data_IF_902831163183
#
_entry.id   IF_902831163183
#
_cell.length_a   1.000
_cell.length_b   1.000
_cell.length_c   1.000
_cell.angle_alpha   90.00
_cell.angle_beta   90.00
_cell.angle_gamma   90.00
#
_symmetry.space_group_name_H-M   'P 1'
#
loop_
_entity.id
_entity.type
_entity.pdbx_description
1 polymer ?
#
# COMPACT_ATOMS: atom_id res chain seq x y z
N UNK A 1 -2.37 7.84 46.06
CA UNK A 1 -2.45 8.63 44.00
C UNK A 1 -2.48 7.52 43.41
N UNK A 2 -3.13 6.83 42.80
CA UNK A 2 -2.57 6.46 41.47
C UNK A 2 -1.93 6.89 40.40
N UNK A 3 -0.23 6.66 40.09
CA UNK A 3 -0.09 7.57 38.95
C UNK A 3 -0.46 7.27 37.88
N UNK A 4 -1.42 8.46 37.39
CA UNK A 4 -1.90 9.02 36.19
C UNK A 4 -1.04 9.51 35.11
N UNK A 5 0.44 9.59 35.51
CA UNK A 5 0.96 9.68 34.02
C UNK A 5 0.90 9.17 33.01
N UNK A 6 0.78 10.01 31.94
CA UNK A 6 -0.22 9.41 30.49
C UNK A 6 1.11 8.91 30.14
N UNK A 7 2.54 8.85 29.99
CA UNK A 7 3.41 8.13 30.02
C UNK A 7 3.20 6.39 30.12
N UNK A 8 2.57 6.46 31.25
CA UNK A 8 2.50 4.68 31.58
C UNK A 8 1.31 4.09 31.40
N UNK A 9 0.78 4.75 30.22
CA UNK A 9 -1.08 4.07 29.77
C UNK A 9 -0.32 2.82 28.54
N UNK A 10 -0.69 2.12 28.89
CA UNK A 10 0.03 0.55 27.87
C UNK A 10 -0.29 0.97 26.39
N UNK A 11 -1.53 1.85 26.04
CA UNK A 11 -1.85 2.19 24.71
C UNK A 11 -0.92 2.79 24.01
N UNK A 12 0.22 3.51 25.12
CA UNK A 12 1.29 4.05 24.18
C UNK A 12 2.27 3.02 24.15
N UNK A 13 2.45 2.09 24.68
CA UNK A 13 3.52 0.93 24.22
C UNK A 13 2.70 -0.05 22.73
N UNK A 14 1.31 -0.17 22.85
CA UNK A 14 0.62 -0.82 22.20
C UNK A 14 0.80 -0.02 20.73
N UNK A 15 0.52 0.96 20.93
CA UNK A 15 0.33 1.44 19.76
C UNK A 15 2.02 2.23 18.86
N UNK A 16 2.95 2.22 19.91
CA UNK A 16 4.81 2.17 19.49
C UNK A 16 4.70 0.76 18.43
N UNK A 17 4.37 -0.32 19.12
CA UNK A 17 4.51 -2.19 18.39
C UNK A 17 3.46 -1.48 17.10
N UNK A 18 2.78 -1.05 16.88
CA UNK A 18 2.00 -1.06 15.69
C UNK A 18 3.07 -0.61 14.50
N UNK A 19 3.35 1.16 14.58
CA UNK A 19 3.79 1.94 14.37
C UNK A 19 5.46 1.62 13.88
N UNK A 20 6.41 0.69 15.00
CA UNK A 20 7.41 0.50 14.47
C UNK A 20 7.06 -1.07 13.49
N UNK A 21 6.20 -1.80 13.39
CA UNK A 21 6.13 -3.56 12.81
C UNK A 21 5.60 -2.64 11.67
N UNK A 22 4.91 -1.85 11.28
CA UNK A 22 4.48 -1.34 10.31
C UNK A 22 5.35 -0.91 9.57
N UNK A 23 6.44 -0.20 10.30
CA UNK A 23 7.57 0.77 9.42
C UNK A 23 8.29 -0.28 8.76
N UNK A 24 8.97 -1.52 10.01
CA UNK A 24 9.88 -2.07 9.24
C UNK A 24 9.18 -3.88 8.44
N UNK A 25 8.07 -4.06 8.21
CA UNK A 25 7.21 -4.39 7.35
C UNK A 25 7.33 -3.74 5.43
N UNK A 26 6.83 -2.41 5.92
CA UNK A 26 7.20 -1.88 4.71
C UNK A 26 8.80 -1.77 3.90
N UNK A 27 9.54 -1.38 5.21
CA UNK A 27 10.99 -1.32 4.48
C UNK A 27 11.60 -2.60 3.73
N UNK A 28 11.17 -3.98 4.80
CA UNK A 28 11.64 -4.94 4.12
C UNK A 28 11.30 -5.58 2.96
N UNK A 29 9.57 -5.42 3.07
CA UNK A 29 8.90 -6.00 1.76
C UNK A 29 9.22 -4.81 0.45
N UNK A 30 9.52 -3.18 0.41
CA UNK A 30 9.78 -3.15 -0.40
C UNK A 30 11.17 -3.10 -0.60
N UNK A 31 11.96 -3.41 0.25
CA UNK A 31 13.85 -3.95 -0.57
C UNK A 31 13.84 -4.79 -1.16
N UNK A 32 12.63 -6.00 -0.64
CA UNK A 32 12.85 -7.58 -1.66
C UNK A 32 11.95 -7.06 -3.16
N UNK A 33 10.89 -6.17 -3.39
CA UNK A 33 10.93 -5.57 -4.76
C UNK A 33 11.92 -5.10 -5.55
N UNK A 34 12.28 -4.16 -4.46
CA UNK A 34 13.41 -3.45 -5.25
C UNK A 34 14.69 -4.22 -5.93
N UNK A 35 15.09 -5.03 -4.74
CA UNK A 35 16.13 -5.66 -5.13
C UNK A 35 15.98 -6.54 -6.56
N UNK A 36 14.89 -7.67 -6.54
CA UNK A 36 14.44 -8.35 -7.50
C UNK A 36 14.27 -7.89 -8.41
N UNK A 37 13.49 -6.80 -8.56
CA UNK A 37 12.76 -5.92 -9.83
C UNK A 37 12.79 -4.60 -9.97
N UNK A 38 13.32 -4.12 -9.19
CA UNK A 38 13.63 -2.62 -9.52
C UNK A 38 12.62 -1.91 -9.62
N UNK A 39 11.52 -1.98 -8.69
CA UNK A 39 10.31 -1.60 -8.46
C UNK A 39 10.15 -1.13 -7.13
N UNK A 40 10.16 0.02 -7.05
CA UNK A 40 9.63 0.81 -5.96
C UNK A 40 8.07 0.00 -5.27
N UNK A 41 8.17 0.33 -4.00
CA UNK A 41 6.70 -0.46 -3.18
C UNK A 41 5.50 0.36 -3.43
N UNK A 42 5.54 1.95 -3.45
CA UNK A 42 4.82 3.02 -4.30
C UNK A 42 4.05 2.43 -5.18
N UNK A 43 5.21 1.94 -6.04
CA UNK A 43 4.49 1.62 -7.62
C UNK A 43 3.76 0.41 -7.63
N UNK A 44 3.83 -1.01 -7.04
CA UNK A 44 3.49 -1.91 -6.78
C UNK A 44 1.79 -1.30 -6.11
N UNK A 45 1.89 -0.37 -5.19
CA UNK A 45 0.77 0.05 -4.56
C UNK A 45 -0.11 0.65 -5.05
N UNK A 46 -0.22 1.27 -6.59
CA UNK A 46 -0.52 2.09 -6.72
C UNK A 46 -0.94 1.09 -8.31
N UNK A 47 -0.47 0.47 -8.67
CA UNK A 47 -1.03 -0.83 -9.47
C UNK A 47 -1.93 -1.63 -9.16
N UNK A 48 -1.75 -2.23 -7.85
CA UNK A 48 -2.88 -2.83 -7.18
C UNK A 48 -3.98 -1.71 -6.86
N UNK A 49 -4.18 -0.84 -6.71
CA UNK A 49 -5.08 -0.02 -6.55
C UNK A 49 -5.79 0.11 -7.82
N UNK A 50 -5.37 0.67 -8.66
CA UNK A 50 -5.24 0.66 -9.82
C UNK A 50 -6.35 -0.42 -10.89
N UNK A 51 -6.03 -1.98 -10.48
CA UNK A 51 -5.93 -3.17 -10.66
C UNK A 51 -7.62 -3.36 -10.64
N UNK A 52 -7.83 -3.27 -8.98
CA UNK A 52 -8.78 -3.87 -8.20
C UNK A 52 -9.99 -2.38 -8.15
N UNK A 53 -9.53 -1.41 -9.24
CA UNK A 53 -10.56 -0.27 -9.24
C UNK A 53 -11.67 -0.71 -10.84
N UNK A 54 -12.55 -0.59 -10.74
CA UNK A 54 -13.70 0.13 -12.05
C UNK A 54 -13.32 0.31 -13.13
N UNK A 55 -12.95 -0.57 -14.50
CA UNK A 55 -12.20 -0.19 -15.67
C UNK A 55 -10.51 0.16 -15.66
N UNK A 56 -9.77 -0.03 -14.51
CA UNK A 56 -8.26 -0.34 -13.95
C UNK A 56 -8.12 1.14 -13.84
N UNK A 57 -8.85 2.10 -12.99
CA UNK A 57 -8.64 3.14 -13.27
C UNK A 57 -9.11 3.83 -12.09
N UNK A 58 -8.72 5.41 -11.49
CA UNK A 58 -9.40 5.75 -10.21
C UNK A 58 -9.27 7.57 -10.62
N UNK A 59 -10.09 7.67 -10.56
CA UNK A 59 -9.39 9.56 -10.04
C UNK A 59 -8.43 10.10 -9.44
N UNK A 60 -7.10 11.10 -10.00
CA UNK A 60 -6.19 11.00 -9.13
C UNK A 60 -6.48 11.68 -7.77
N UNK A 61 -7.23 12.17 -7.36
CA UNK A 61 -7.48 12.83 -5.83
C UNK A 61 -8.02 11.34 -4.97
N UNK A 62 -8.87 10.33 -5.26
CA UNK A 62 -8.82 9.67 -4.77
C UNK A 62 -7.47 8.63 -4.95
N UNK A 63 -7.41 8.40 -6.10
CA UNK A 63 -5.48 7.65 -5.91
C UNK A 63 -4.67 8.35 -4.70
N UNK A 64 -4.89 9.50 -4.62
CA UNK A 64 -4.14 9.95 -3.24
C UNK A 64 -4.28 10.04 -1.71
N UNK A 65 -5.70 9.53 -1.61
CA UNK A 65 -6.44 9.56 -0.40
C UNK A 65 -6.04 7.93 -0.36
N UNK A 66 -6.14 6.97 -1.35
CA UNK A 66 -5.87 5.25 -0.76
C UNK A 66 -4.76 5.04 -0.96
N UNK A 67 -3.18 5.96 -1.32
CA UNK A 67 -1.81 5.60 -1.44
C UNK A 67 -1.04 6.14 -0.02
N UNK A 68 -0.58 5.09 0.54
CA UNK A 68 -0.29 5.32 1.54
C UNK A 68 1.61 5.58 1.76
N UNK A 69 2.02 5.18 0.77
CA UNK A 69 3.31 4.57 1.10
C UNK A 69 4.23 5.50 -0.37
N UNK A 70 4.03 7.03 -0.27
CA UNK A 70 4.53 7.90 -1.08
C UNK A 70 5.67 9.29 -0.34
N UNK A 71 6.66 9.26 -0.31
CA UNK A 71 7.16 10.52 0.21
C UNK A 71 7.36 12.15 -0.83
N UNK A 72 7.26 11.85 -2.12
CA UNK A 72 6.78 12.55 -3.30
C UNK A 72 5.98 13.07 -3.36
N UNK A 73 4.64 12.75 -3.26
CA UNK A 73 3.37 13.05 -3.60
C UNK A 73 2.60 12.05 -4.62
N UNK A 74 1.62 11.95 -4.44
CA UNK A 74 0.37 10.81 -6.04
C UNK A 74 1.49 11.99 -7.76
N UNK A 75 1.04 12.83 -7.68
CA UNK A 75 1.09 13.43 -8.98
C UNK A 75 2.70 13.14 -9.61
N UNK A 76 3.76 13.09 -8.97
CA UNK A 76 5.09 12.99 -9.25
C UNK A 76 4.97 11.40 -9.68
N UNK A 77 4.96 10.67 -8.59
CA UNK A 77 4.69 9.31 -8.82
C UNK A 77 4.11 8.71 -10.19
N UNK A 78 2.93 8.81 -10.28
CA UNK A 78 2.33 9.08 -11.81
C UNK A 78 2.86 9.41 -12.77
N UNK A 79 3.46 10.21 -12.84
CA UNK A 79 4.52 11.03 -13.54
C UNK A 79 5.42 9.81 -14.22
N UNK A 80 6.50 9.32 -13.27
CA UNK A 80 7.42 8.49 -12.93
C UNK A 80 6.92 6.85 -13.97
N UNK A 81 5.33 6.58 -13.13
CA UNK A 81 5.39 5.38 -13.89
C UNK A 81 4.46 5.61 -15.21
N UNK A 82 3.85 6.71 -15.61
CA UNK A 82 3.67 6.82 -17.10
C UNK A 82 4.43 7.12 -17.87
N UNK A 83 6.13 7.74 -17.83
CA UNK A 83 7.18 7.67 -18.13
C UNK A 83 7.63 6.44 -18.75
N UNK A 84 7.58 5.61 -17.37
CA UNK A 84 7.60 4.08 -17.49
C UNK A 84 6.55 3.26 -18.08
N UNK A 85 5.33 3.92 -18.80
CA UNK A 85 4.59 3.03 -19.54
C UNK A 85 3.82 2.05 -18.83
N UNK A 86 3.48 2.31 -17.03
CA UNK A 86 2.76 1.30 -16.67
C UNK A 86 1.54 1.76 -15.83
N UNK A 87 1.26 3.27 -16.49
CA UNK A 87 -0.14 3.93 -16.15
C UNK A 87 0.00 5.05 -17.08
N UNK A 88 -1.28 5.46 -17.75
CA UNK A 88 -1.97 6.41 -18.23
C UNK A 88 -2.58 7.46 -17.72
N UNK A 89 -2.46 8.95 -18.03
CA UNK A 89 -3.81 9.90 -17.59
C UNK A 89 -4.51 9.35 -18.75
N UNK A 90 -5.83 9.32 -18.04
CA UNK A 90 -7.19 9.37 -19.26
C UNK A 90 -8.07 10.61 -18.50
N UNK A 91 -8.62 11.38 -19.66
CA UNK A 91 -9.42 12.29 -19.41
C UNK A 91 -10.84 11.97 -18.52
N UNK A 92 -11.74 12.49 -17.80
CA UNK A 92 -12.68 12.10 -17.10
C UNK A 92 -13.85 13.09 -17.93
N UNK A 93 -14.88 12.09 -18.76
CA UNK A 93 -15.89 12.18 -19.60
C UNK A 93 -16.65 13.67 -19.35
N UNK A 94 -16.92 13.46 -17.72
CA UNK A 94 -18.07 13.90 -17.50
C UNK A 94 -17.38 15.57 -16.45
N UNK A 95 -16.21 14.94 -16.52
CA UNK A 95 -15.19 16.95 -15.59
C UNK A 95 -13.79 17.07 -16.34
N UNK A 96 -13.58 18.05 -17.66
CA UNK A 96 -12.26 18.03 -17.75
C UNK A 96 -11.38 18.18 -16.96
N UNK A 97 -11.54 18.91 -15.64
CA UNK A 97 -10.97 19.30 -14.37
C UNK A 97 -10.24 18.00 -14.26
N UNK A 98 -11.22 16.95 -14.30
CA UNK A 98 -10.61 15.28 -13.53
C UNK A 98 -9.88 14.90 -14.52
N UNK A 99 -8.39 14.35 -13.72
CA UNK A 99 -7.89 13.29 -14.83
C UNK A 99 -7.77 11.92 -14.10
N UNK A 100 -7.85 11.13 -14.64
CA UNK A 100 -7.48 9.72 -14.19
C UNK A 100 -6.30 9.05 -14.45
N UNK A 101 -6.04 8.19 -13.52
CA UNK A 101 -4.99 7.44 -13.53
C UNK A 101 -5.66 6.03 -13.89
N UNK A 102 -5.01 5.37 -15.11
CA UNK A 102 -5.43 4.32 -15.45
C UNK A 102 -4.24 3.36 -15.80
N UNK A 103 -4.01 1.77 -15.21
CA UNK A 103 -3.36 1.15 -15.68
C UNK A 103 -3.30 0.39 -17.00
N UNK A 104 -2.11 0.57 -17.49
CA UNK A 104 -1.85 -0.21 -19.03
C UNK A 104 -1.57 -1.50 -18.68
N UNK A 105 -1.46 -2.45 -20.43
CA UNK A 105 -1.29 -3.60 -20.57
C UNK A 105 -0.04 -4.00 -19.77
N UNK A 106 1.11 -2.77 -20.14
CA UNK A 106 2.58 -2.96 -19.43
C UNK A 106 2.65 -3.28 -18.31
N UNK A 107 1.68 -1.68 -17.51
CA UNK A 107 1.27 -1.62 -15.83
C UNK A 107 0.95 -3.16 -15.31
N UNK A 108 -0.19 -3.71 -15.68
CA UNK A 108 -0.83 -4.84 -15.21
C UNK A 108 -0.21 -6.46 -15.83
N UNK A 109 1.03 -6.42 -16.57
CA UNK A 109 2.22 -7.57 -16.85
C UNK A 109 3.04 -7.08 -15.74
N UNK A 110 3.49 -6.01 -15.66
CA UNK A 110 4.41 -5.99 -14.44
C UNK A 110 4.19 -5.69 -12.91
N UNK A 111 2.59 -5.86 -12.62
CA UNK A 111 2.04 -6.24 -11.63
C UNK A 111 2.04 -7.18 -11.19
N UNK A 112 2.01 -8.49 -12.11
CA UNK A 112 1.39 -10.00 -12.23
C UNK A 112 3.23 -10.34 -11.49
N UNK A 113 3.62 -10.09 -12.20
CA UNK A 113 5.67 -10.57 -11.81
C UNK A 113 5.54 -10.08 -10.41
N UNK A 114 5.65 -8.47 -9.77
CA UNK A 114 5.44 -8.19 -8.51
C UNK A 114 4.86 -8.77 -7.91
N UNK A 115 3.42 -9.16 -7.67
CA UNK A 115 2.44 -9.91 -6.72
C UNK A 115 2.76 -11.28 -6.25
N UNK A 116 3.70 -12.17 -7.12
CA UNK A 116 4.54 -13.03 -7.14
C UNK A 116 5.96 -12.59 -5.90
N UNK A 117 6.29 -11.69 -6.36
CA UNK A 117 7.77 -11.56 -5.38
C UNK A 117 7.19 -10.99 -3.90
N UNK A 118 5.81 -10.28 -3.83
CA UNK A 118 5.35 -9.70 -2.86
C UNK A 118 4.79 -10.53 -2.13
N UNK A 119 4.39 -11.81 -2.99
CA UNK A 119 2.94 -12.86 -1.88
C UNK A 119 3.92 -13.62 -1.16
N UNK A 120 5.61 -13.88 -1.71
CA UNK A 120 6.65 -14.46 -1.20
C UNK A 120 7.25 -14.09 0.37
N UNK A 121 7.25 -12.98 -0.20
CA UNK A 121 7.91 -11.58 0.66
C UNK A 121 6.96 -11.66 2.12
N UNK A 122 5.92 -11.86 1.83
CA UNK A 122 4.91 -12.14 2.70
C UNK A 122 4.19 -13.15 4.10
N UNK A 123 4.70 -14.13 2.60
CA UNK A 123 4.99 -15.69 3.83
C UNK A 123 6.11 -15.56 4.33
N UNK A 124 7.32 -15.54 4.29
CA UNK A 124 8.60 -15.34 4.59
C UNK A 124 8.60 -14.61 5.74
N UNK A 125 7.40 -13.34 5.52
CA UNK A 125 7.27 -12.89 7.03
C UNK A 125 6.36 -13.03 7.96
N UNK A 126 5.19 -13.76 7.54
CA UNK A 126 3.57 -13.70 8.43
C UNK A 126 4.14 -14.98 8.81
N UNK A 127 5.22 -16.07 7.85
CA UNK A 127 5.54 -17.48 8.32
C UNK A 127 5.71 -17.92 9.87
N UNK A 128 5.55 -16.81 10.91
CA UNK A 128 5.35 -17.05 11.79
C UNK A 128 4.49 -17.46 12.65
N UNK A 129 3.44 -16.76 12.14
CA UNK A 129 2.66 -17.34 12.69
C UNK A 129 1.90 -18.67 12.30
N UNK A 130 0.74 -18.96 13.20
CA UNK A 130 -0.01 -20.11 12.72
C UNK A 130 -1.23 -19.69 11.84
N UNK A 131 -1.93 -20.48 11.78
CA UNK A 131 -3.36 -20.22 10.95
C UNK A 131 -4.28 -19.64 11.65
N UNK A 132 -4.04 -19.92 13.06
CA UNK A 132 -5.18 -19.43 14.44
C UNK A 132 -4.89 -18.43 14.77
N UNK A 133 -3.33 -18.12 14.36
CA UNK A 133 -3.03 -16.30 15.38
C UNK A 133 -3.20 -15.18 13.93
N UNK A 134 -2.89 -15.54 13.01
CA UNK A 134 -3.63 -14.81 11.66
C UNK A 134 -4.68 -14.79 11.42
N UNK A 135 -5.68 -15.67 11.81
CA UNK A 135 -7.19 -15.44 11.75
C UNK A 135 -7.79 -14.04 12.95
N UNK A 136 -7.00 -14.60 14.19
CA UNK A 136 -7.00 -13.56 15.54
C UNK A 136 -6.85 -12.42 14.75
N UNK A 137 -5.04 -11.85 14.28
CA UNK A 137 -4.91 -11.12 13.85
C UNK A 137 -5.87 -10.08 12.84
N UNK A 138 -6.26 -10.95 12.00
CA UNK A 138 -7.05 -10.37 11.20
C UNK A 138 -8.44 -9.11 11.39
N UNK A 139 -8.78 -10.32 12.66
CA UNK A 139 -9.80 -9.58 12.78
C UNK A 139 -9.88 -8.70 13.83
N UNK A 140 -8.73 -8.74 14.94
CA UNK A 140 -8.18 -7.18 15.41
C UNK A 140 -8.25 -6.25 14.49
N UNK A 141 -7.41 -5.98 13.49
CA UNK A 141 -7.05 -5.09 12.53
C UNK A 141 -8.50 -4.49 11.62
N UNK A 142 -9.27 -5.62 11.45
CA UNK A 142 -10.51 -5.31 10.90
C UNK A 142 -11.36 -4.06 11.81
N UNK A 143 -11.21 -4.93 13.02
CA UNK A 143 -11.73 -4.12 14.21
C UNK A 143 -11.36 -2.78 14.36
N UNK A 144 -9.89 -2.74 14.07
CA UNK A 144 -9.45 -1.65 14.02
C UNK A 144 -9.47 -0.70 13.25
N UNK A 145 -9.25 -0.90 11.84
CA UNK A 145 -9.60 -0.45 10.87
C UNK A 145 -10.95 0.49 10.73
N UNK A 146 -12.20 -0.08 11.43
CA UNK A 146 -14.03 0.21 11.43
C UNK A 146 -13.58 0.97 12.12
N UNK A 147 -12.68 1.59 13.40
CA UNK A 147 -12.60 2.22 14.44
C UNK A 147 -12.11 3.61 14.66
N UNK A 148 -10.95 3.36 13.33
CA UNK A 148 -10.22 4.40 12.65
C UNK A 148 -10.97 5.11 11.47
#
# INVERSE_FOLDING_TARGET
MVNDDPLDDPLLTTFGYLIEVSGRLQRSLGQVLDERMSLPIGWLEVLLRLSRSDDGQLAMGVLAEQIVLTTGGVTRLIDRMEKAGYVERRPCPNDRRVLYAGITDAGSARLHEAAGVHVEGLHQTFGVFTTKELATFDRLLIKLRAAS
#
